data_IF_078915086065
#
_entry.id   IF_078915086065
#
_cell.length_a   1.000
_cell.length_b   1.000
_cell.length_c   1.000
_cell.angle_alpha   90.00
_cell.angle_beta   90.00
_cell.angle_gamma   90.00
#
_symmetry.space_group_name_H-M   'P 1'
#
loop_
_entity.id
_entity.type
_entity.pdbx_description
1 polymer ?
#
# COMPACT_ATOMS: atom_id res chain seq x y z
N UNK A 1 21.89 34.00 -8.73
CA UNK A 1 22.37 33.34 -8.21
C UNK A 1 21.92 32.46 -6.97
N UNK A 2 21.17 31.75 -7.20
CA UNK A 2 20.31 30.94 -6.14
C UNK A 2 21.13 30.30 -4.99
N UNK A 3 21.82 30.69 -4.09
CA UNK A 3 22.58 29.06 -3.56
C UNK A 3 21.95 27.91 -3.17
N UNK A 4 22.16 26.83 -3.74
CA UNK A 4 21.84 26.13 -3.60
C UNK A 4 21.88 25.28 -1.99
N UNK A 5 21.09 25.58 -1.24
CA UNK A 5 20.74 25.06 0.40
C UNK A 5 21.05 23.40 0.17
N UNK A 6 22.46 23.13 0.26
CA UNK A 6 22.62 21.04 -0.11
C UNK A 6 21.46 20.84 0.86
N UNK A 7 20.53 19.62 0.10
CA UNK A 7 19.39 19.41 0.56
C UNK A 7 19.83 17.84 1.76
N UNK A 8 19.99 17.76 2.70
CA UNK A 8 20.05 17.23 4.11
C UNK A 8 19.17 15.33 3.49
N UNK A 9 19.78 14.33 3.72
CA UNK A 9 19.14 13.30 3.93
C UNK A 9 17.97 13.03 4.40
N UNK A 10 17.71 13.79 5.70
CA UNK A 10 16.15 13.60 6.12
C UNK A 10 15.93 14.06 5.19
N UNK A 11 15.95 15.36 4.75
CA UNK A 11 14.39 16.23 3.93
C UNK A 11 14.43 15.34 2.22
N UNK A 12 15.80 14.87 2.05
CA UNK A 12 15.23 13.98 0.85
C UNK A 12 14.16 12.81 0.79
N UNK A 13 14.30 11.68 1.53
CA UNK A 13 13.72 11.12 2.18
C UNK A 13 12.04 11.55 2.51
N UNK A 14 11.80 12.77 3.27
CA UNK A 14 10.70 13.38 3.35
C UNK A 14 9.84 13.70 2.05
N UNK A 15 10.66 14.43 1.30
CA UNK A 15 10.38 15.01 0.28
C UNK A 15 9.75 13.76 -0.76
N UNK A 16 10.32 12.68 -0.51
CA UNK A 16 9.73 11.04 -1.05
C UNK A 16 9.07 10.40 -0.67
N UNK A 17 8.65 10.39 0.58
CA UNK A 17 7.76 9.63 1.39
C UNK A 17 6.81 10.37 1.40
N UNK A 18 6.62 12.50 1.35
CA UNK A 18 5.60 13.01 0.86
C UNK A 18 4.89 12.79 -0.53
N UNK A 19 5.71 12.83 -1.22
CA UNK A 19 5.49 12.52 -3.26
C UNK A 19 4.82 10.95 -3.36
N UNK A 20 5.09 10.21 -2.09
CA UNK A 20 4.15 8.75 -2.59
C UNK A 20 2.95 8.76 -1.83
N UNK A 21 3.29 9.35 -0.51
CA UNK A 21 1.75 9.49 0.45
C UNK A 21 0.40 9.94 -0.50
N UNK A 22 1.11 11.12 -1.30
CA UNK A 22 -0.12 11.65 -2.35
C UNK A 22 -0.41 10.93 -3.43
N UNK A 23 0.77 10.34 -3.62
CA UNK A 23 0.40 9.19 -5.21
C UNK A 23 -0.59 7.82 -5.06
N UNK A 24 -0.07 7.29 -3.11
CA UNK A 24 -0.89 6.26 -3.04
C UNK A 24 -2.31 7.41 -2.52
N UNK A 25 -2.87 8.19 -2.47
CA UNK A 25 -3.82 8.71 -2.03
C UNK A 25 -5.00 9.10 -3.23
N UNK A 26 -4.06 9.40 -4.79
CA UNK A 26 -4.78 9.42 -5.58
C UNK A 26 -5.27 8.18 -5.90
N UNK A 27 -4.52 7.09 -6.38
CA UNK A 27 -4.72 5.74 -6.90
C UNK A 27 -5.45 4.86 -6.33
N UNK A 28 -5.60 5.07 -4.67
CA UNK A 28 -6.75 4.23 -3.52
C UNK A 28 -7.89 4.54 -3.50
N UNK A 29 -8.05 5.80 -3.45
CA UNK A 29 -9.52 6.67 -2.84
C UNK A 29 -10.04 6.06 -3.71
N UNK A 30 -10.17 5.88 -5.31
CA UNK A 30 -11.18 5.44 -5.86
C UNK A 30 -12.40 4.24 -5.71
N UNK A 31 -10.99 3.06 -5.40
CA UNK A 31 -11.55 1.70 -5.62
C UNK A 31 -11.71 1.94 -3.74
N UNK A 32 -11.35 2.11 -3.41
CA UNK A 32 -11.67 2.42 -1.19
C UNK A 32 -13.36 2.51 -0.65
N UNK A 33 -13.91 3.96 -1.52
CA UNK A 33 -14.79 4.49 -1.71
C UNK A 33 -15.65 3.80 -2.25
N UNK A 34 -15.88 3.23 -3.56
CA UNK A 34 -16.84 3.23 -4.27
C UNK A 34 -16.74 2.08 -4.50
N UNK A 35 -16.02 0.78 -4.19
CA UNK A 35 -15.97 -0.72 -4.20
C UNK A 35 -17.10 -1.17 -3.33
N UNK A 36 -17.02 -0.58 -1.68
CA UNK A 36 -17.86 -1.20 -1.21
C UNK A 36 -19.74 -0.77 -1.15
N UNK A 37 -20.27 0.41 -2.26
CA UNK A 37 -21.09 1.01 -2.89
C UNK A 37 -21.34 -0.10 -3.61
N UNK A 38 -20.45 -0.17 -4.58
CA UNK A 38 -20.87 -0.94 -6.27
C UNK A 38 -20.69 -2.53 -6.00
N UNK A 39 -20.19 -3.11 -4.95
CA UNK A 39 -20.22 -4.37 -4.78
C UNK A 39 -20.97 -5.20 -4.21
N UNK A 40 -22.16 -4.30 -3.70
CA UNK A 40 -23.61 -4.83 -3.39
C UNK A 40 -24.03 -5.38 -4.39
N UNK A 41 -24.99 -6.82 -3.64
CA UNK A 41 -26.02 -7.74 -4.65
C UNK A 41 -26.70 -6.71 -5.39
N UNK A 42 -27.51 -5.53 -5.25
CA UNK A 42 -28.36 -4.79 -6.33
C UNK A 42 -27.71 -4.54 -7.30
N UNK A 43 -26.28 -4.56 -7.31
CA UNK A 43 -25.24 -4.05 -8.55
C UNK A 43 -24.79 -5.30 -9.49
N UNK A 44 -25.17 -6.34 -8.83
CA UNK A 44 -24.62 -7.66 -10.05
C UNK A 44 -25.11 -7.85 -11.17
N UNK A 45 -24.03 -8.04 -12.09
CA UNK A 45 -24.80 -7.94 -13.93
C UNK A 45 -24.44 -6.55 -14.55
N UNK A 46 -24.37 -5.57 -13.79
CA UNK A 46 -24.26 -3.63 -14.71
C UNK A 46 -22.90 -4.31 -15.37
N UNK A 47 -23.21 -3.74 -16.85
CA UNK A 47 -21.70 -4.09 -17.58
C UNK A 47 -21.08 -2.36 -17.02
N UNK A 48 -21.74 -1.41 -16.74
CA UNK A 48 -20.96 -0.52 -16.26
C UNK A 48 -20.50 -0.28 -14.75
N UNK A 49 -20.97 -1.20 -13.94
CA UNK A 49 -20.18 -1.34 -12.65
C UNK A 49 -18.77 -2.68 -12.85
N UNK A 50 -19.34 -3.28 -13.87
CA UNK A 50 -17.59 -4.33 -14.07
C UNK A 50 -17.03 -3.24 -15.64
N UNK A 51 -17.36 -2.45 -15.76
CA UNK A 51 -15.97 -1.52 -16.69
C UNK A 51 -15.88 -0.67 -15.38
N UNK A 52 -16.41 0.09 -14.56
CA UNK A 52 -16.19 0.82 -13.25
C UNK A 52 -14.95 0.32 -12.75
N UNK A 53 -15.05 -1.24 -12.04
CA UNK A 53 -14.06 -2.02 -11.60
C UNK A 53 -12.86 -2.24 -12.18
N UNK A 54 -12.82 -2.45 -13.57
CA UNK A 54 -11.80 -2.44 -14.50
C UNK A 54 -10.97 -1.34 -14.32
N UNK A 55 -11.82 0.02 -14.45
CA UNK A 55 -11.01 1.10 -14.72
C UNK A 55 -10.44 0.94 -13.26
N UNK A 56 -10.88 1.13 -12.15
CA UNK A 56 -9.83 0.81 -10.94
C UNK A 56 -8.66 0.21 -10.85
N UNK A 57 -8.93 -1.40 -11.22
CA UNK A 57 -7.86 -1.89 -11.29
C UNK A 57 -6.37 -1.56 -11.90
N UNK A 58 -7.01 -0.99 -13.07
CA UNK A 58 -6.14 -0.47 -13.93
C UNK A 58 -5.98 0.85 -13.63
N UNK A 59 -6.08 1.99 -12.76
CA UNK A 59 -5.97 3.35 -12.41
C UNK A 59 -4.81 2.88 -11.12
N UNK A 60 -5.19 1.82 -10.72
CA UNK A 60 -4.37 1.32 -9.82
C UNK A 60 -2.89 1.19 -9.79
N UNK A 61 -3.20 0.52 -11.12
CA UNK A 61 -1.60 0.03 -11.95
C UNK A 61 -0.72 1.66 -12.31
N UNK A 62 -1.57 2.34 -12.07
CA UNK A 62 -0.65 3.62 -12.48
C UNK A 62 0.33 4.44 -11.20
N UNK A 63 -0.46 3.81 -10.31
CA UNK A 63 0.16 4.24 -8.39
C UNK A 63 1.94 4.83 -8.93
N UNK A 64 2.62 3.82 -9.57
CA UNK A 64 3.76 4.14 -9.86
C UNK A 64 4.89 5.51 -10.54
N UNK A 65 3.64 5.06 -11.57
CA UNK A 65 3.99 6.06 -12.33
C UNK A 65 3.80 7.81 -11.46
N UNK A 66 2.35 7.51 -10.99
CA UNK A 66 1.80 8.60 -10.04
C UNK A 66 3.04 9.28 -9.30
N UNK A 67 3.75 8.15 -8.28
CA UNK A 67 4.89 8.34 -7.22
C UNK A 67 6.04 9.31 -8.37
N UNK A 68 6.13 8.48 -9.35
CA UNK A 68 7.41 9.27 -9.96
C UNK A 68 7.32 10.54 -10.27
N UNK A 69 6.00 11.11 -10.63
CA UNK A 69 5.69 12.13 -11.04
C UNK A 69 5.70 13.35 -9.72
N UNK A 70 4.69 12.71 -8.90
CA UNK A 70 4.36 13.69 -7.55
C UNK A 70 5.88 13.59 -6.99
N UNK A 71 6.64 12.36 -6.47
CA UNK A 71 8.08 13.03 -6.08
C UNK A 71 9.45 13.78 -7.12
N UNK A 72 9.03 13.75 -8.38
CA UNK A 72 9.75 14.73 -8.93
C UNK A 72 8.71 16.13 -8.87
N UNK A 73 7.84 16.23 -8.23
CA UNK A 73 7.04 17.77 -8.39
C UNK A 73 7.51 18.31 -6.96
N UNK A 74 8.13 17.36 -5.55
CA UNK A 74 8.48 17.99 -4.69
C UNK A 74 9.81 18.28 -4.58
N UNK A 75 10.56 18.00 -5.61
CA UNK A 75 12.14 18.72 -6.16
C UNK A 75 11.74 19.92 -7.25
N UNK A 76 10.75 20.18 -7.63
CA UNK A 76 10.51 21.32 -8.67
C UNK A 76 10.91 21.14 -9.92
N UNK A 77 10.98 19.96 -10.01
CA UNK A 77 10.82 19.26 -11.69
C UNK A 77 9.38 19.30 -12.09
N UNK A 78 9.80 19.92 -13.47
CA UNK A 78 7.82 19.72 -14.46
C UNK A 78 8.25 19.39 -15.52
N UNK A 79 7.00 19.06 -16.30
CA UNK A 79 6.60 18.51 -17.59
C UNK A 79 7.89 17.58 -17.94
N UNK A 80 8.94 17.41 -18.86
CA UNK A 80 9.53 16.60 -19.42
C UNK A 80 10.59 16.11 -18.38
N UNK A 81 11.07 16.75 -17.11
CA UNK A 81 11.61 15.65 -16.06
C UNK A 81 10.82 14.93 -15.05
N UNK A 82 9.58 15.49 -14.74
CA UNK A 82 8.50 15.04 -14.36
C UNK A 82 8.59 13.38 -15.02
N UNK A 83 7.99 13.65 -16.09
CA UNK A 83 7.24 12.39 -17.00
C UNK A 83 8.73 11.62 -17.25
N UNK A 84 9.69 12.25 -17.09
CA UNK A 84 10.61 10.78 -17.69
C UNK A 84 10.84 9.76 -16.21
N UNK A 85 10.82 10.43 -14.99
CA UNK A 85 10.82 9.91 -13.92
C UNK A 85 9.31 9.25 -13.66
N UNK A 86 8.18 9.45 -13.53
CA UNK A 86 7.25 8.77 -13.91
C UNK A 86 7.52 7.67 -14.80
N UNK A 87 7.79 7.83 -15.99
CA UNK A 87 8.02 6.85 -16.72
C UNK A 87 8.60 5.26 -16.05
N UNK A 88 10.08 5.77 -15.85
CA UNK A 88 11.07 5.21 -15.14
C UNK A 88 10.33 4.23 -13.99
N UNK A 89 9.54 4.74 -13.24
CA UNK A 89 9.61 4.69 -11.78
C UNK A 89 8.62 3.76 -11.97
N UNK A 90 7.22 4.11 -13.40
CA UNK A 90 6.48 2.84 -13.52
C UNK A 90 6.85 1.52 -14.17
N UNK A 91 7.76 1.41 -14.83
CA UNK A 91 8.73 0.22 -15.27
C UNK A 91 9.32 -0.04 -14.06
N UNK A 92 10.04 0.62 -13.45
CA UNK A 92 11.12 0.12 -12.76
C UNK A 92 10.20 -0.84 -11.39
N UNK A 93 9.07 -0.23 -11.02
CA UNK A 93 7.95 -0.79 -9.89
C UNK A 93 7.86 -1.99 -9.66
N UNK A 94 7.89 -2.71 -11.22
CA UNK A 94 7.14 -4.26 -11.63
C UNK A 94 5.78 -4.07 -11.56
N UNK A 95 4.98 -3.25 -11.92
CA UNK A 95 3.99 -3.21 -11.54
C UNK A 95 2.79 -3.98 -13.32
N UNK A 96 4.33 -3.71 -14.02
CA UNK A 96 4.28 -4.30 -15.46
C UNK A 96 5.61 -5.25 -15.70
N UNK A 97 4.79 -6.86 -15.59
CA UNK A 97 5.84 -7.84 -15.59
C UNK A 97 5.76 -8.80 -16.90
N UNK A 98 6.42 -9.46 -17.11
CA UNK A 98 6.10 -10.41 -18.63
C UNK A 98 5.58 -11.76 -17.39
N UNK A 99 4.64 -12.57 -18.09
CA UNK A 99 3.78 -13.11 -17.72
C UNK A 99 4.68 -14.38 -17.56
N UNK A 100 5.03 -14.60 -16.38
CA UNK A 100 5.80 -15.61 -15.75
C UNK A 100 5.15 -16.86 -15.21
N UNK A 101 3.43 -16.38 -15.09
CA UNK A 101 3.01 -17.59 -15.04
C UNK A 101 2.41 -18.54 -16.29
N UNK A 102 2.36 -17.60 -17.63
CA UNK A 102 2.12 -17.77 -18.54
C UNK A 102 3.18 -18.75 -19.65
N UNK A 103 4.72 -18.61 -18.77
CA UNK A 103 5.38 -19.19 -19.47
C UNK A 103 5.79 -20.48 -18.64
N UNK A 104 5.26 -20.99 -17.41
CA UNK A 104 4.90 -22.31 -16.64
C UNK A 104 3.67 -22.43 -17.55
N UNK A 105 2.75 -22.27 -17.68
CA UNK A 105 1.27 -22.38 -18.37
C UNK A 105 1.97 -23.00 -19.59
N UNK A 106 3.26 -22.80 -20.68
CA UNK A 106 3.09 -22.51 -21.56
C UNK A 106 4.08 -24.24 -21.82
N UNK A 107 4.81 -24.24 -21.01
CA UNK A 107 5.70 -25.72 -20.54
C UNK A 107 5.02 -27.07 -20.43
N UNK A 108 3.37 -26.49 -19.47
CA UNK A 108 2.50 -27.42 -19.51
C UNK A 108 1.77 -28.05 -20.83
N UNK A 109 1.39 -27.12 -21.42
CA UNK A 109 0.66 -27.00 -23.09
C UNK A 109 1.57 -27.25 -23.48
N UNK A 110 3.18 -27.61 -23.44
CA UNK A 110 4.29 -28.35 -24.89
C UNK A 110 3.87 -29.75 -24.03
N UNK A 111 4.10 -29.92 -23.06
CA UNK A 111 3.72 -31.87 -22.58
C UNK A 111 2.45 -32.23 -23.31
N UNK A 112 1.42 -31.41 -23.90
CA UNK A 112 -0.13 -31.58 -23.86
C UNK A 112 -0.16 -31.74 -25.29
N UNK A 113 1.16 -31.30 -26.38
CA UNK A 113 1.02 -31.78 -27.83
C UNK A 113 0.35 -30.80 -28.61
N UNK A 114 -0.55 -29.87 -28.34
CA UNK A 114 -1.91 -28.78 -29.47
C UNK A 114 -1.12 -28.14 -29.49
N UNK A 115 -0.46 -27.76 -31.14
CA UNK A 115 0.54 -26.72 -31.71
C UNK A 115 -0.60 -25.49 -31.95
N UNK A 116 -1.82 -25.54 -32.20
CA UNK A 116 -2.35 -23.81 -32.03
C UNK A 116 -2.39 -23.71 -30.25
N UNK A 117 -3.04 -24.36 -29.30
CA UNK A 117 -2.76 -23.74 -28.00
C UNK A 117 -1.04 -23.32 -27.23
N UNK A 118 -0.05 -23.97 -27.83
CA UNK A 118 1.36 -23.62 -27.61
C UNK A 118 1.48 -22.23 -28.73
N UNK A 119 0.95 -21.91 -30.00
CA UNK A 119 1.16 -21.20 -30.60
C UNK A 119 0.09 -19.70 -29.74
N UNK A 120 -0.68 -20.17 -29.49
CA UNK A 120 -1.22 -18.94 -28.51
C UNK A 120 -0.85 -18.73 -27.22
N UNK A 121 -0.25 -19.61 -26.62
CA UNK A 121 0.56 -19.72 -24.70
C UNK A 121 1.73 -18.48 -25.24
N UNK A 122 2.16 -19.31 -26.54
CA UNK A 122 3.74 -18.51 -26.74
C UNK A 122 3.18 -16.92 -27.25
N UNK A 123 2.39 -16.62 -27.72
CA UNK A 123 1.80 -15.14 -28.16
C UNK A 123 1.45 -14.28 -27.11
N UNK A 124 0.51 -14.75 -26.08
CA UNK A 124 0.22 -14.44 -24.31
C UNK A 124 1.62 -14.76 -23.73
N UNK A 125 3.10 -15.30 -23.49
CA UNK A 125 3.92 -15.79 -22.91
C UNK A 125 5.03 -14.50 -22.77
N UNK A 126 4.92 -13.92 -24.38
CA UNK A 126 6.18 -12.89 -24.87
C UNK A 126 4.69 -11.48 -24.18
N UNK A 127 3.72 -11.55 -23.88
CA UNK A 127 2.24 -10.13 -23.51
C UNK A 127 3.09 -9.83 -21.95
N UNK A 128 2.80 -8.31 -21.66
CA UNK A 128 3.51 -8.05 -20.61
C UNK A 128 1.60 -8.20 -19.82
N UNK A 129 1.69 -8.36 -18.69
CA UNK A 129 0.81 -8.41 -17.59
C UNK A 129 0.93 -7.11 -16.34
N UNK A 130 -0.01 -6.63 -16.71
CA UNK A 130 -0.14 -5.21 -15.72
C UNK A 130 -0.86 -5.69 -14.39
N UNK A 131 -0.18 -5.78 -13.22
CA UNK A 131 -1.81 -5.95 -11.86
C UNK A 131 -0.66 -5.23 -10.38
N UNK A 132 -2.00 -5.26 -10.18
CA UNK A 132 -1.39 -4.37 -8.36
C UNK A 132 -0.73 -3.20 -8.95
N UNK A 133 -0.30 -2.26 -7.91
CA UNK A 133 0.03 -1.02 -7.36
C UNK A 133 1.32 -1.38 -7.44
N UNK A 134 2.02 -1.73 -8.17
CA UNK A 134 3.61 -2.24 -8.05
C UNK A 134 4.22 -2.28 -6.35
N UNK A 135 5.31 -2.55 -6.45
CA UNK A 135 6.43 -2.48 -4.98
C UNK A 135 6.34 -1.58 -4.80
N UNK A 136 5.89 -0.60 -3.83
CA UNK A 136 6.22 0.62 -3.58
C UNK A 136 7.44 0.94 -3.03
N UNK A 137 8.20 0.17 -2.43
CA UNK A 137 9.94 0.35 -1.83
C UNK A 137 10.99 0.57 -3.09
N UNK A 138 10.51 -0.63 -4.13
CA UNK A 138 11.22 -0.47 -5.45
C UNK A 138 10.79 0.53 -6.16
N UNK A 139 9.58 1.17 -6.01
CA UNK A 139 9.35 2.44 -6.80
C UNK A 139 9.40 3.60 -6.17
N UNK A 140 9.82 3.55 -4.99
CA UNK A 140 10.54 4.66 -4.23
C UNK A 140 11.72 4.77 -4.66
N UNK A 141 12.76 3.77 -4.57
CA UNK A 141 13.98 3.67 -4.84
C UNK A 141 14.34 3.89 -6.03
N UNK A 142 13.75 3.57 -7.60
CA UNK A 142 13.34 4.31 -8.94
C UNK A 142 13.02 5.17 -8.68
N UNK A 143 12.24 6.05 -8.59
CA UNK A 143 11.91 7.72 -8.11
C UNK A 143 12.86 8.32 -7.81
N UNK A 144 13.37 7.96 -6.60
CA UNK A 144 14.27 8.81 -6.15
C UNK A 144 15.75 8.82 -7.15
N UNK A 145 16.41 7.62 -7.79
CA UNK A 145 17.46 7.56 -8.06
C UNK A 145 17.12 8.24 -9.58
N UNK A 146 15.93 8.41 -10.05
CA UNK A 146 15.25 9.33 -11.20
C UNK A 146 15.71 11.08 -10.60
N UNK A 147 15.32 11.20 -9.52
CA UNK A 147 15.59 12.51 -9.12
C UNK A 147 16.78 12.91 -8.92
N UNK A 148 17.36 12.02 -8.62
CA UNK A 148 18.91 12.47 -8.24
C UNK A 148 19.84 12.26 -9.73
N UNK A 149 19.86 11.45 -10.25
CA UNK A 149 20.08 12.23 -11.55
C UNK A 149 19.51 13.60 -11.98
N UNK A 150 18.49 13.48 -11.50
CA UNK A 150 17.78 15.10 -12.45
C UNK A 150 18.89 16.53 -11.52
N UNK A 151 18.92 15.98 -10.30
CA UNK A 151 19.56 17.41 -10.01
C UNK A 151 20.88 17.45 -9.69
N UNK A 152 21.71 16.07 -10.43
CA UNK A 152 22.94 16.10 -10.94
C UNK A 152 23.09 16.52 -12.11
N UNK A 153 22.24 16.61 -13.07
CA UNK A 153 21.86 16.97 -14.68
C UNK A 153 21.85 18.11 -14.79
N UNK A 154 21.28 18.92 -13.89
CA UNK A 154 20.45 20.51 -13.52
C UNK A 154 21.76 20.87 -14.03
N UNK A 155 20.94 21.76 -15.25
CA UNK A 155 21.93 23.09 -15.77
C UNK A 155 23.37 22.73 -16.69
N UNK A 156 23.43 21.25 -16.67
CA UNK A 156 24.65 21.01 -17.49
C UNK A 156 23.93 20.54 -19.29
N UNK A 157 23.10 20.23 -19.09
CA UNK A 157 22.27 19.36 -20.67
C UNK A 157 22.01 20.76 -21.85
N UNK A 158 21.95 21.44 -21.31
CA UNK A 158 21.12 23.20 -22.18
C UNK A 158 19.72 22.15 -23.32
N UNK A 159 19.81 22.69 -24.33
CA UNK A 159 18.73 21.75 -25.26
C UNK A 159 18.65 20.16 -25.39
N UNK A 160 20.05 19.33 -25.12
CA UNK A 160 20.30 18.23 -25.29
C UNK A 160 19.42 17.49 -24.41
N UNK A 161 18.84 18.17 -22.89
CA UNK A 161 17.75 17.93 -21.86
C UNK A 161 16.32 17.19 -22.97
N UNK A 162 15.97 17.82 -24.05
CA UNK A 162 15.12 16.98 -24.68
C UNK A 162 15.10 15.45 -24.91
N UNK A 163 16.72 14.92 -25.43
CA UNK A 163 17.12 13.98 -25.77
C UNK A 163 17.47 13.04 -24.70
N UNK A 164 18.53 13.58 -24.00
CA UNK A 164 18.99 12.68 -22.66
C UNK A 164 18.18 12.47 -21.54
N UNK A 165 16.95 13.42 -21.34
CA UNK A 165 16.51 12.47 -20.13
C UNK A 165 15.75 11.75 -20.13
N UNK A 166 14.83 11.42 -21.14
CA UNK A 166 14.74 10.20 -21.35
C UNK A 166 15.29 8.84 -21.51
N UNK A 167 16.48 9.12 -22.34
CA UNK A 167 17.37 7.67 -22.39
C UNK A 167 17.89 7.40 -21.45
N UNK A 168 17.93 8.31 -20.14
CA UNK A 168 18.97 8.07 -18.44
C UNK A 168 17.97 7.62 -17.99
N UNK A 169 16.14 8.35 -18.32
CA UNK A 169 15.21 7.27 -17.51
C UNK A 169 15.04 6.38 -17.82
N UNK A 170 15.18 5.50 -19.02
CA UNK A 170 15.43 3.79 -19.47
C UNK A 170 16.43 3.44 -18.78
N UNK A 171 17.88 3.59 -18.72
CA UNK A 171 18.42 3.23 -17.66
C UNK A 171 18.17 3.19 -15.88
N UNK A 172 17.08 4.28 -15.40
CA UNK A 172 17.07 4.22 -14.40
C UNK A 172 16.09 3.44 -14.14
N UNK A 173 15.39 3.16 -14.98
CA UNK A 173 14.49 2.13 -15.52
C UNK A 173 15.01 0.61 -14.92
N UNK A 174 15.96 0.09 -15.88
CA UNK A 174 16.85 -1.28 -16.08
C UNK A 174 17.46 -1.43 -14.39
N UNK A 175 17.98 -0.84 -13.76
CA UNK A 175 18.04 -0.85 -12.45
C UNK A 175 17.33 -0.94 -11.61
N UNK A 176 16.19 -0.43 -11.47
CA UNK A 176 14.61 -0.73 -11.13
C UNK A 176 14.67 -2.33 -11.37
N UNK A 177 14.58 -2.79 -12.40
CA UNK A 177 14.26 -4.22 -12.32
C UNK A 177 15.48 -4.90 -12.08
N UNK A 178 16.61 -4.84 -12.07
CA UNK A 178 17.23 -5.27 -11.25
C UNK A 178 16.89 -5.40 -9.81
N UNK A 179 16.50 -4.14 -9.37
CA UNK A 179 16.79 -4.11 -7.54
C UNK A 179 15.32 -4.91 -7.21
N UNK A 180 14.47 -4.92 -8.58
CA UNK A 180 12.96 -5.67 -7.99
C UNK A 180 12.99 -7.08 -7.35
N UNK A 181 13.83 -7.91 -8.02
CA UNK A 181 13.62 -9.16 -7.31
C UNK A 181 14.25 -9.37 -6.11
N UNK A 182 15.02 -8.35 -5.64
CA UNK A 182 16.01 -8.29 -4.18
C UNK A 182 14.75 -7.35 -2.96
N UNK A 183 14.02 -6.77 -3.48
CA UNK A 183 13.04 -5.73 -2.99
C UNK A 183 11.83 -6.63 -2.98
N UNK A 184 11.59 -7.57 -3.63
CA UNK A 184 10.35 -8.73 -3.35
C UNK A 184 10.87 -9.65 -2.29
N UNK A 185 12.10 -9.61 -2.72
CA UNK A 185 12.46 -10.83 -1.30
C UNK A 185 12.12 -10.25 -0.04
N UNK A 186 12.78 -9.08 0.32
CA UNK A 186 12.18 -8.45 1.68
C UNK A 186 10.52 -8.73 2.42
N UNK A 187 9.92 -8.51 1.52
CA UNK A 187 8.54 -8.49 1.62
C UNK A 187 8.24 -9.76 2.05
N UNK A 188 8.82 -10.99 1.05
CA UNK A 188 8.40 -12.34 0.43
C UNK A 188 8.82 -12.89 2.56
N UNK A 189 10.38 -12.40 2.80
CA UNK A 189 10.85 -13.06 3.87
C UNK A 189 9.75 -12.46 4.87
N UNK A 190 9.35 -11.28 5.11
CA UNK A 190 8.38 -10.72 6.31
C UNK A 190 7.36 -11.57 6.69
N UNK A 191 6.82 -12.14 5.29
CA UNK A 191 5.39 -12.79 4.76
C UNK A 191 5.68 -13.82 5.65
N UNK A 192 6.75 -15.02 5.62
CA UNK A 192 7.55 -16.36 5.57
C UNK A 192 7.71 -16.18 7.34
N UNK A 193 7.80 -14.86 8.46
CA UNK A 193 7.83 -15.16 9.60
C UNK A 193 6.33 -14.55 9.96
N UNK A 194 5.84 -14.02 9.57
CA UNK A 194 4.25 -13.51 9.72
C UNK A 194 3.72 -15.26 9.83
N UNK A 195 4.02 -16.16 8.65
CA UNK A 195 3.32 -17.58 8.35
C UNK A 195 3.84 -18.45 10.03
N UNK A 196 5.21 -18.17 10.56
CA UNK A 196 5.40 -18.85 11.07
C UNK A 196 4.48 -18.85 12.61
N UNK A 197 4.05 -17.46 12.41
CA UNK A 197 2.93 -16.66 13.67
C UNK A 197 1.85 -17.72 13.70
N UNK A 198 1.41 -18.44 12.18
CA UNK A 198 0.14 -18.78 12.15
C UNK A 198 0.45 -20.27 12.83
N UNK A 199 1.30 -20.85 13.23
CA UNK A 199 0.84 -22.16 14.03
C UNK A 199 0.91 -22.12 15.67
N UNK A 200 0.74 -20.66 16.33
CA UNK A 200 0.50 -20.35 17.41
C UNK A 200 -0.52 -20.51 17.89
N UNK A 201 -0.72 -20.97 19.47
CA UNK A 201 -2.13 -20.73 20.09
C UNK A 201 -2.70 -19.47 19.50
N UNK A 202 -4.18 -19.10 19.64
CA UNK A 202 -4.78 -18.41 18.10
C UNK A 202 -4.88 -16.72 19.39
N UNK A 203 -4.56 -16.78 20.65
CA UNK A 203 -4.45 -15.54 21.11
C UNK A 203 -3.28 -14.77 21.19
N UNK A 204 -2.37 -15.88 20.84
CA UNK A 204 -0.91 -15.40 20.95
C UNK A 204 -0.89 -15.21 19.18
N UNK A 205 -1.00 -15.71 18.40
CA UNK A 205 -0.94 -15.85 16.76
C UNK A 205 -1.58 -14.17 16.78
N UNK A 206 -2.85 -13.99 17.01
CA UNK A 206 -3.67 -12.86 16.66
C UNK A 206 -2.57 -11.49 17.01
N UNK A 207 -2.00 -11.82 18.17
CA UNK A 207 -1.26 -10.38 19.03
C UNK A 207 -0.15 -10.29 17.65
N UNK A 208 0.62 -11.29 17.85
CA UNK A 208 1.97 -10.92 16.85
C UNK A 208 1.44 -10.75 14.94
N UNK A 209 0.35 -11.08 14.61
CA UNK A 209 -0.08 -10.89 13.12
C UNK A 209 -0.86 -9.48 13.38
N UNK A 210 -1.48 -9.27 13.96
CA UNK A 210 -2.37 -7.99 14.44
C UNK A 210 -1.34 -6.71 14.55
N UNK A 211 -0.44 -7.04 15.57
CA UNK A 211 0.67 -6.08 15.63
C UNK A 211 1.91 -5.79 14.66
N UNK A 212 1.99 -6.74 13.99
CA UNK A 212 3.28 -6.57 12.52
C UNK A 212 2.23 -6.31 11.03
N UNK A 213 1.05 -6.06 11.24
CA UNK A 213 0.23 -5.70 9.65
C UNK A 213 -0.21 -4.05 10.12
N UNK A 214 -0.19 -3.56 11.87
CA UNK A 214 -0.43 -2.53 12.19
C UNK A 214 0.68 -1.69 12.22
N UNK A 215 2.05 -2.24 12.43
CA UNK A 215 3.64 -1.43 12.02
C UNK A 215 3.52 -1.41 10.51
N UNK A 216 3.16 -2.65 9.34
CA UNK A 216 3.46 -2.82 8.09
C UNK A 216 2.86 -1.52 6.95
N UNK A 217 1.33 -1.18 7.78
CA UNK A 217 0.40 -0.64 7.05
C UNK A 217 1.11 0.96 6.97
N UNK A 218 1.49 1.46 8.12
CA UNK A 218 2.20 2.63 7.73
C UNK A 218 3.85 2.82 7.32
N UNK A 219 3.66 1.82 7.02
CA UNK A 219 5.65 1.14 6.38
C UNK A 219 5.10 1.76 4.54
N UNK A 220 6.18 1.59 4.19
CA UNK A 220 6.55 1.42 2.62
C UNK A 220 6.14 0.00 1.82
N UNK A 221 5.56 -0.94 2.94
CA UNK A 221 5.26 -2.24 2.66
C UNK A 221 4.09 -2.21 2.09
N UNK A 222 4.08 -3.32 1.28
CA UNK A 222 2.27 -3.89 1.05
C UNK A 222 1.58 -4.49 1.58
N UNK A 223 0.83 -4.64 3.08
CA UNK A 223 0.29 -5.38 3.58
C UNK A 223 -0.58 -6.52 2.94
N UNK A 224 -1.38 -6.00 1.70
CA UNK A 224 -2.42 -6.47 0.70
C UNK A 224 -1.03 -7.73 0.03
N UNK A 225 0.00 -7.72 -0.43
CA UNK A 225 0.97 -8.26 -1.47
C UNK A 225 1.25 -9.77 -0.39
N UNK A 226 1.78 -8.72 1.48
CA UNK A 226 1.94 -10.03 1.84
C UNK A 226 0.73 -10.76 1.87
N UNK A 227 -0.60 -10.78 2.65
CA UNK A 227 -1.70 -11.37 2.78
C UNK A 227 -2.01 -11.89 1.48
N UNK A 228 -1.25 -11.65 0.41
CA UNK A 228 -2.06 -12.52 -1.34
C UNK A 228 -0.75 -13.76 -1.36
N UNK A 229 0.46 -13.40 -1.50
CA UNK A 229 1.44 -13.96 -1.31
C UNK A 229 1.90 -15.02 -0.14
N UNK A 230 1.57 -15.39 1.22
CA UNK A 230 1.77 -15.97 2.06
C UNK A 230 0.08 -16.99 1.93
N UNK A 231 -0.84 -16.32 1.67
CA UNK A 231 -2.00 -17.09 1.61
C UNK A 231 -2.52 -16.87 3.21
N UNK A 232 -2.47 -16.04 3.52
CA UNK A 232 -3.78 -15.53 4.75
C UNK A 232 -4.63 -16.06 5.19
N UNK A 233 -5.53 -17.23 5.63
CA UNK A 233 -6.66 -17.14 5.82
C UNK A 233 -7.45 -17.98 7.14
N UNK A 234 -8.33 -17.63 7.21
CA UNK A 234 -9.21 -17.80 8.41
C UNK A 234 -8.88 -16.94 9.41
N UNK A 235 -8.80 -17.39 10.77
CA UNK A 235 -8.50 -16.75 11.70
C UNK A 235 -7.32 -15.22 11.60
N UNK A 236 -6.04 -16.28 10.39
CA UNK A 236 -4.84 -15.44 10.48
C UNK A 236 -5.14 -14.21 9.54
N UNK A 237 -5.92 -14.47 8.77
CA UNK A 237 -6.47 -13.21 7.70
C UNK A 237 -7.42 -12.20 8.00
N UNK A 238 -8.15 -12.78 9.29
CA UNK A 238 -8.75 -12.10 10.40
C UNK A 238 -8.12 -11.26 11.17
N UNK A 239 -6.60 -11.48 11.81
CA UNK A 239 -5.75 -10.99 12.93
C UNK A 239 -4.87 -10.06 11.92
N UNK A 240 -4.46 -10.18 10.71
CA UNK A 240 -3.94 -9.13 10.00
C UNK A 240 -4.92 -7.95 9.35
N UNK A 241 -5.98 -8.42 9.00
CA UNK A 241 -6.77 -7.32 8.53
C UNK A 241 -7.40 -6.27 9.96
N UNK A 242 -7.77 -7.11 11.18
CA UNK A 242 -7.76 -6.08 12.39
C UNK A 242 -6.42 -5.32 12.36
N UNK A 243 -5.44 -5.78 12.65
CA UNK A 243 -3.97 -5.24 12.80
C UNK A 243 -4.29 -3.61 11.83
N UNK A 244 -4.22 -4.17 10.52
CA UNK A 244 -4.84 -2.62 9.73
C UNK A 244 -5.70 -2.12 10.28
N UNK A 245 -6.96 -2.07 10.73
CA UNK A 245 -8.02 -1.55 11.42
C UNK A 245 -8.01 -1.35 12.71
N UNK A 246 -7.07 -1.33 13.41
CA UNK A 246 -6.57 -0.89 14.99
C UNK A 246 -5.83 0.47 14.75
N UNK A 247 -4.77 0.10 13.37
CA UNK A 247 -4.01 1.45 12.78
C UNK A 247 -5.00 2.37 12.74
N UNK A 248 -5.90 2.20 11.63
CA UNK A 248 -7.12 2.80 11.30
C UNK A 248 -7.72 3.81 12.12
N UNK A 249 -7.89 3.34 12.95
CA UNK A 249 -8.63 4.12 14.29
C UNK A 249 -8.07 4.46 15.15
N UNK A 250 -6.56 4.24 15.32
CA UNK A 250 -5.62 5.29 15.89
C UNK A 250 -5.60 6.63 15.20
N UNK A 251 -5.46 6.55 13.70
CA UNK A 251 -5.28 7.36 13.05
C UNK A 251 -6.24 8.28 13.02
N UNK A 252 -7.58 7.99 12.79
CA UNK A 252 -8.80 8.77 12.60
C UNK A 252 -8.99 9.25 13.93
N UNK A 253 -8.82 8.59 14.66
CA UNK A 253 -9.40 9.58 16.20
C UNK A 253 -7.91 10.82 16.13
N UNK A 254 -6.69 10.83 16.14
CA UNK A 254 -5.92 11.69 16.14
C UNK A 254 -6.14 12.78 15.34
N UNK A 255 -6.69 12.35 13.50
CA UNK A 255 -6.53 13.17 12.81
C UNK A 255 -7.97 14.06 12.70
N UNK A 256 -8.65 13.48 13.73
CA UNK A 256 -9.87 14.55 13.69
C UNK A 256 -9.99 15.64 14.34
N UNK A 257 -9.18 15.59 15.39
CA UNK A 257 -8.49 17.20 15.90
C UNK A 257 -7.52 17.95 15.83
N UNK A 258 -6.75 17.63 14.59
CA UNK A 258 -5.30 18.49 13.76
C UNK A 258 -6.42 18.43 12.10
N UNK A 259 -6.67 17.83 11.16
CA UNK A 259 -6.78 17.62 10.21
C UNK A 259 -8.36 18.20 9.80
N UNK A 260 -8.41 19.20 8.54
CA UNK A 260 -9.58 18.90 7.91
C UNK A 260 -10.36 17.75 8.04
N UNK A 261 -11.45 17.72 7.73
CA UNK A 261 -12.75 16.28 7.83
C UNK A 261 -12.36 15.93 6.41
N UNK A 262 -11.82 16.25 5.45
CA UNK A 262 -11.75 15.47 4.37
C UNK A 262 -10.75 14.90 4.49
N UNK A 263 -9.73 14.85 4.95
CA UNK A 263 -8.28 14.21 5.47
C UNK A 263 -8.65 12.51 6.60
N UNK A 264 -9.37 13.45 7.44
CA UNK A 264 -9.61 12.37 8.52
C UNK A 264 -11.01 11.27 7.63
N UNK A 265 -11.56 11.78 6.54
CA UNK A 265 -12.75 10.84 6.11
C UNK A 265 -11.81 10.03 5.07
N UNK A 266 -10.39 10.75 4.31
CA UNK A 266 -9.69 9.91 3.37
C UNK A 266 -8.97 8.86 4.47
N UNK A 267 -8.65 9.38 5.36
CA UNK A 267 -7.75 7.86 6.11
C UNK A 267 -8.51 7.17 6.70
N UNK A 268 -9.77 7.20 6.86
CA UNK A 268 -10.91 6.23 7.27
C UNK A 268 -11.48 5.26 6.64
N UNK A 269 -11.44 5.96 4.62
CA UNK A 269 -11.79 5.23 3.59
C UNK A 269 -10.47 5.25 3.04
N UNK A 270 -9.76 4.43 3.67
CA UNK A 270 -8.02 3.47 3.43
C UNK A 270 -7.01 4.18 2.94
N UNK A 271 -6.85 5.62 3.14
CA UNK A 271 -5.67 6.34 2.40
C UNK A 271 -4.78 6.43 3.95
N UNK A 272 -4.44 5.55 4.68
CA UNK A 272 -3.55 5.09 5.90
C UNK A 272 -2.29 5.64 5.35
N UNK A 273 -1.82 5.26 4.58
CA UNK A 273 -0.61 5.46 3.55
C UNK A 273 0.00 6.87 3.19
N UNK A 274 -1.20 7.72 3.44
CA UNK A 274 -0.87 9.07 3.43
C UNK A 274 -0.56 9.70 4.93
N UNK A 275 -0.56 9.22 5.86
CA UNK A 275 0.32 9.13 7.35
C UNK A 275 1.51 8.44 7.26
N UNK A 276 1.83 8.29 6.22
CA UNK A 276 3.30 7.40 6.60
C UNK A 276 4.48 8.24 6.95
N UNK A 277 4.38 9.25 6.14
CA UNK A 277 5.38 10.22 6.05
C UNK A 277 5.66 11.41 7.42
N UNK A 278 4.61 11.61 8.31
CA UNK A 278 4.13 11.53 9.74
C UNK A 278 4.52 10.61 10.42
N UNK A 279 4.00 9.10 10.44
CA UNK A 279 4.66 8.05 11.26
C UNK A 279 6.07 8.20 11.36
N UNK A 280 6.76 8.27 10.13
CA UNK A 280 7.93 7.92 10.07
C UNK A 280 8.98 9.39 10.73
N UNK A 281 8.49 10.29 10.45
CA UNK A 281 9.29 11.58 11.35
C UNK A 281 8.85 11.29 12.82
N UNK A 282 7.87 10.81 13.44
CA UNK A 282 7.65 10.72 14.91
C UNK A 282 7.40 9.39 15.24
N UNK A 283 8.46 8.45 15.12
CA UNK A 283 8.53 6.86 15.83
C UNK A 283 7.73 6.71 16.88
N UNK A 284 7.70 7.98 17.88
CA UNK A 284 7.07 7.84 19.36
C UNK A 284 5.52 6.93 18.97
N UNK A 285 4.83 7.31 17.74
CA UNK A 285 3.50 7.31 17.54
C UNK A 285 3.33 5.84 17.50
N UNK A 286 4.53 5.20 17.44
CA UNK A 286 4.49 3.58 17.04
C UNK A 286 3.97 2.87 18.43
N UNK A 287 4.33 3.02 19.51
CA UNK A 287 4.07 2.78 21.21
C UNK A 287 2.74 3.11 21.32
N UNK A 288 1.98 3.69 20.45
CA UNK A 288 0.46 3.54 20.61
C UNK A 288 -0.49 2.69 19.55
N UNK A 289 0.21 2.87 18.81
CA UNK A 289 -0.25 1.93 17.20
C UNK A 289 -0.33 0.30 17.82
N UNK A 290 0.79 0.04 17.91
CA UNK A 290 1.30 -1.62 18.58
C UNK A 290 0.31 -1.87 19.98
N UNK A 291 -0.08 -0.93 20.68
CA UNK A 291 -0.68 -0.84 22.16
C UNK A 291 -2.23 -1.05 21.86
N UNK A 292 -2.84 -0.20 20.58
CA UNK A 292 -3.60 -0.38 20.32
C UNK A 292 -4.37 -1.84 19.60
N UNK A 293 -2.83 -2.41 18.61
CA UNK A 293 -3.09 -3.56 17.97
C UNK A 293 -3.56 -4.68 18.83
N UNK A 294 -2.38 -4.55 19.81
CA UNK A 294 -2.49 -5.70 20.93
C UNK A 294 -3.60 -6.21 21.71
N UNK A 295 -4.42 -4.71 22.11
CA UNK A 295 -5.74 -4.78 22.25
C UNK A 295 -6.88 -5.47 21.71
N UNK A 296 -6.60 -5.16 20.29
CA UNK A 296 -7.63 -5.11 18.98
C UNK A 296 -7.49 -6.85 18.96
N UNK A 297 -6.36 -6.92 19.23
CA UNK A 297 -6.22 -8.22 18.53
C UNK A 297 -6.61 -9.49 19.15
N UNK A 298 -7.18 -9.23 21.00
CA UNK A 298 -7.88 -10.17 21.36
C UNK A 298 -9.09 -10.26 21.42
N UNK A 299 -9.80 -9.40 20.27
CA UNK A 299 -11.21 -9.19 19.56
C UNK A 299 -11.41 -10.49 18.29
N UNK A 300 -10.23 -11.00 18.00
CA UNK A 300 -10.46 -11.55 17.03
C UNK A 300 -10.52 -13.44 17.36
N UNK A 301 -10.05 -14.16 18.43
CA UNK A 301 -10.17 -15.23 18.97
C UNK A 301 -11.50 -14.93 19.53
N UNK A 302 -12.02 -14.31 20.50
CA UNK A 302 -12.81 -13.76 21.26
C UNK A 302 -13.88 -13.92 20.10
N UNK A 303 -14.16 -12.96 19.34
CA UNK A 303 -15.81 -13.20 18.05
C UNK A 303 -15.33 -13.85 16.93
N UNK A 304 -14.20 -15.06 16.89
CA UNK A 304 -13.80 -15.84 15.91
C UNK A 304 -13.58 -14.94 14.31
N UNK A 305 -13.47 -13.69 14.31
CA UNK A 305 -13.01 -13.03 12.77
C UNK A 305 -12.27 -13.38 12.08
N UNK A 306 -12.71 -14.06 10.66
CA UNK A 306 -12.43 -14.95 9.72
C UNK A 306 -12.17 -13.62 8.57
N UNK A 307 -11.17 -14.48 7.59
CA UNK A 307 -11.04 -13.53 6.76
C UNK A 307 -10.60 -14.57 5.54
N UNK A 308 -10.04 -13.70 3.98
CA UNK A 308 -9.26 -14.33 3.33
C UNK A 308 -8.11 -13.78 2.53
N UNK A 309 -7.73 -14.36 1.74
CA UNK A 309 -5.61 -13.74 1.57
C UNK A 309 -6.14 -12.07 1.23
N UNK A 310 -7.30 -12.20 0.25
CA UNK A 310 -7.32 -11.12 -0.38
C UNK A 310 -7.82 -9.95 1.11
N UNK A 311 -8.62 -10.47 2.02
CA UNK A 311 -9.00 -9.12 3.10
C UNK A 311 -8.09 -9.00 3.75
N UNK A 312 -6.94 -9.64 4.19
CA UNK A 312 -5.57 -9.83 4.85
C UNK A 312 -5.29 -8.53 5.44
N UNK A 313 -4.92 -7.86 3.92
CA UNK A 313 -4.19 -6.51 4.44
C UNK A 313 -5.14 -5.35 3.82
N UNK A 314 -5.86 -5.30 4.34
CA UNK A 314 -7.00 -3.94 4.01
C UNK A 314 -7.62 -3.83 5.20
N UNK A 315 -7.99 -4.70 5.79
CA UNK A 315 -8.60 -4.26 7.16
C UNK A 315 -10.13 -3.68 7.13
N UNK A 316 -10.20 -2.26 7.34
CA UNK A 316 -11.28 -1.50 7.70
C UNK A 316 -11.33 -0.61 5.89
N UNK A 317 -10.32 -0.80 5.38
CA UNK A 317 -10.08 -0.19 3.58
C UNK A 317 -11.53 -0.75 2.76
N UNK A 318 -12.43 -0.12 2.40
CA UNK A 318 -13.55 -0.40 1.91
C UNK A 318 -14.22 -1.43 2.59
N UNK A 319 -14.20 -1.55 3.85
CA UNK A 319 -14.74 -2.30 4.84
C UNK A 319 -14.56 -3.99 4.66
N UNK A 320 -13.58 -3.92 3.90
CA UNK A 320 -13.41 -5.22 3.26
C UNK A 320 -12.97 -6.72 3.84
N UNK A 321 -12.75 -6.41 5.10
CA UNK A 321 -12.34 -7.18 6.25
C UNK A 321 -13.44 -7.17 7.01
N UNK A 322 -14.36 -6.46 7.00
CA UNK A 322 -15.61 -6.52 8.04
C UNK A 322 -16.54 -7.28 7.39
N UNK A 323 -17.03 -6.98 5.98
CA UNK A 323 -17.77 -8.05 5.12
C UNK A 323 -17.01 -9.45 4.62
N UNK A 324 -15.54 -9.49 4.71
CA UNK A 324 -15.26 -11.06 4.84
C UNK A 324 -15.67 -12.10 6.11
N UNK A 325 -15.21 -11.10 7.53
CA UNK A 325 -15.60 -11.59 8.16
C UNK A 325 -16.96 -11.85 8.19
N UNK A 326 -18.31 -11.45 7.78
CA UNK A 326 -19.77 -11.80 7.42
C UNK A 326 -19.71 -12.64 6.47
N UNK A 327 -19.07 -12.51 5.88
CA UNK A 327 -18.95 -13.80 5.14
C UNK A 327 -18.64 -15.29 5.29
N UNK A 328 -17.94 -14.75 6.54
CA UNK A 328 -17.17 -16.04 6.94
C UNK A 328 -17.60 -16.26 8.26
N UNK A 329 -19.15 -15.83 8.76
CA UNK A 329 -20.21 -16.67 9.71
C UNK A 329 -20.51 -15.36 10.66
N UNK A 330 -19.66 -14.48 10.77
CA UNK A 330 -19.90 -13.49 11.93
C UNK A 330 -20.58 -12.74 11.67
N UNK A 331 -22.14 -12.19 12.56
CA UNK A 331 -23.16 -11.76 12.37
C UNK A 331 -23.31 -10.50 12.27
N UNK A 332 -23.90 -9.68 11.12
CA UNK A 332 -23.50 -8.49 10.96
C UNK A 332 -23.54 -7.43 11.80
N UNK A 333 -24.75 -7.47 13.13
CA UNK A 333 -24.22 -6.94 14.07
C UNK A 333 -23.30 -6.80 14.71
N UNK A 334 -22.62 -8.32 15.08
CA UNK A 334 -21.43 -8.55 15.55
C UNK A 334 -20.21 -7.68 14.70
N UNK A 335 -19.99 -7.99 13.59
CA UNK A 335 -19.36 -7.19 12.79
C UNK A 335 -19.06 -5.95 13.09
N UNK A 336 -19.86 -5.24 13.16
CA UNK A 336 -20.29 -3.50 13.47
C UNK A 336 -19.59 -3.31 14.57
N UNK A 337 -19.98 -4.06 15.55
CA UNK A 337 -19.31 -3.63 16.71
C UNK A 337 -18.32 -4.17 17.05
N UNK A 338 -17.43 -5.87 16.64
CA UNK A 338 -16.07 -5.74 16.49
C UNK A 338 -15.21 -5.40 15.97
N UNK A 339 -15.69 -4.76 14.59
CA UNK A 339 -14.39 -3.86 13.55
C UNK A 339 -14.87 -2.56 14.03
N UNK A 340 -15.91 -1.71 14.28
CA UNK A 340 -15.83 -0.52 14.17
C UNK A 340 -16.13 -0.28 16.03
N UNK A 341 -17.21 -0.19 16.40
CA UNK A 341 -16.98 0.15 17.61
C UNK A 341 -16.04 -0.19 19.09
N UNK A 342 -16.02 -1.33 18.89
CA UNK A 342 -14.58 -2.01 20.02
C UNK A 342 -13.10 -1.48 19.83
N UNK A 343 -13.18 -1.24 18.18
CA UNK A 343 -11.42 -0.68 17.80
C UNK A 343 -11.60 0.87 18.54
N UNK A 344 -12.44 1.61 17.76
CA UNK A 344 -12.76 2.96 18.21
C UNK A 344 -12.56 2.72 19.63
N UNK A 345 -13.35 2.56 20.49
CA UNK A 345 -13.45 2.95 21.73
C UNK A 345 -11.58 2.99 22.46
N UNK A 346 -11.06 1.56 21.97
CA UNK A 346 -9.45 1.02 22.38
C UNK A 346 -8.88 2.54 22.00
N UNK A 347 -9.09 2.90 20.47
CA UNK A 347 -7.94 3.91 19.95
C UNK A 347 -8.50 5.64 20.45
N UNK A 348 -9.54 5.50 20.92
CA UNK A 348 -9.79 6.83 22.04
C UNK A 348 -9.22 6.51 23.20
N UNK A 349 -9.42 5.67 24.19
CA UNK A 349 -8.88 5.32 25.29
C UNK A 349 -7.17 5.46 25.00
N UNK A 350 -6.38 4.87 24.33
CA UNK A 350 -5.70 4.95 24.54
C UNK A 350 -4.68 6.16 24.11
N UNK A 351 -5.39 6.55 22.93
CA UNK A 351 -5.51 8.50 22.52
C UNK A 351 -5.29 9.21 24.23
N UNK A 352 -6.17 8.88 24.94
CA UNK A 352 -6.00 9.78 25.94
C UNK A 352 -4.94 9.58 27.06
N UNK A 353 -4.40 8.09 27.15
CA UNK A 353 -3.40 7.62 28.21
C UNK A 353 -2.24 8.56 27.17
N UNK A 354 -2.25 8.13 25.65
CA UNK A 354 -0.90 8.40 25.47
C UNK A 354 -0.72 10.14 25.26
N UNK A 355 -1.08 11.01 25.32
CA UNK A 355 -1.86 12.56 24.87
C UNK A 355 -2.08 13.01 26.01
N UNK A 356 -2.89 12.67 27.47
CA UNK A 356 -3.35 13.29 28.61
C UNK A 356 -2.59 12.46 29.78
N UNK A 357 -2.49 11.42 30.28
CA UNK A 357 -2.13 10.80 31.16
C UNK A 357 -0.46 10.98 31.06
N UNK A 358 0.31 10.74 29.87
CA UNK A 358 1.20 10.31 29.61
C UNK A 358 2.67 11.38 29.07
N UNK A 359 1.24 11.75 27.82
CA UNK A 359 1.73 13.00 27.02
C UNK A 359 2.94 13.02 26.74
N UNK A 360 3.35 11.58 25.99
CA UNK A 360 4.45 11.19 24.94
C UNK A 360 4.19 12.12 23.99
N UNK A 361 3.52 12.45 23.11
CA UNK A 361 3.46 13.39 22.14
C UNK A 361 2.30 14.23 21.80
N UNK A 362 2.05 15.68 21.10
CA UNK A 362 0.78 16.00 21.12
C UNK A 362 0.05 15.48 19.51
N UNK A 363 -1.07 16.02 20.03
CA UNK A 363 -1.71 15.26 18.29
C UNK A 363 -1.28 15.95 16.79
N UNK A 364 -0.76 17.16 16.99
CA UNK A 364 -0.01 17.67 15.93
C UNK A 364 0.66 16.76 15.11
N UNK A 365 1.44 15.90 16.05
CA UNK A 365 2.51 14.77 14.67
C UNK A 365 1.46 13.99 13.62
N UNK A 366 0.33 14.15 13.64
CA UNK A 366 -0.98 13.77 13.13
C UNK A 366 -1.39 14.39 11.85
N UNK A 367 -0.50 15.72 11.89
CA UNK A 367 -1.18 16.70 11.23
C UNK A 367 -1.03 16.67 9.14
N UNK A 368 -2.09 16.61 8.68
CA UNK A 368 -1.79 16.36 7.34
C UNK A 368 -0.94 17.64 6.57
N UNK A 369 0.13 17.75 6.21
CA UNK A 369 0.50 19.31 5.29
C UNK A 369 0.20 18.95 3.65
N UNK A 370 -0.76 19.25 3.24
CA UNK A 370 -0.87 19.01 1.71
C UNK A 370 -0.10 19.97 0.85
#
# INVERSE_FOLDING_TARGET
>A
MTQSKKLTVGQFLTKVLNGTAIAVLVGLIPNAILSVLLTNQLFKGNEFILMWHTANVLFQAVIPALMGALIAFEFGFKGLKAASVAAATYVGSGVTTKAVVVSNLLKQSQELGNEELIKNAKTVANGFLTAGTGDIINAMLVASLGVLLLLVLQDRLGSLNIILIPILSVLVSVIGLYTLPYVKSITTEIGVLIKNFTELQPYLMSILICVSFAILIVSPISTVAIGLAIGLTGLSAGASAMGVASTTMVLIVHSFTVNKPGVTIAVALASMKMMMPNVFRHPIVYINIVTTAVLCALLVPTFHIVGTPASAGFGLVGLTGLFASIDGGLSPILAVVSWIFLPLGIAILTRYLYTKVWRLYTPEVFKFDA
#
